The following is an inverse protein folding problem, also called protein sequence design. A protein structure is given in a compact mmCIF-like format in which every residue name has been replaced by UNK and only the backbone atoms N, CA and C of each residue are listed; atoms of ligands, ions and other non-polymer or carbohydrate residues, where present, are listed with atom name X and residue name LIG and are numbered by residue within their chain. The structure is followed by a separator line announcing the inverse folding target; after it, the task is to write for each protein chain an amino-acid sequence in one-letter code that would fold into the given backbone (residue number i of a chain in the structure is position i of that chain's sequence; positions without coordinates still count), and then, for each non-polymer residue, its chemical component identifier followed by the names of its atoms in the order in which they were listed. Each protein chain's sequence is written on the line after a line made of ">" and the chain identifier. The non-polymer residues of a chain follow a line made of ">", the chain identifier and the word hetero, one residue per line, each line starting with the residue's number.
data_IF_090130071296
#
_entry.id   IF_090130071296
#
_cell.length_a   1.000
_cell.length_b   1.000
_cell.length_c   1.000
_cell.angle_alpha   90.00
_cell.angle_beta   90.00
_cell.angle_gamma   90.00
#
_symmetry.space_group_name_H-M   'P 1'
#
loop_
_entity.id
_entity.type
_entity.pdbx_description
1 polymer ?
#
# COMPACT_ATOMS: atom_id res chain seq x y z
N UNK A 1 -1.12 -7.23 -20.52
CA UNK A 1 -1.22 -7.10 -18.80
C UNK A 1 -3.04 -7.00 -19.05
N UNK A 2 -3.12 -7.15 -17.83
CA UNK A 2 -4.89 -7.08 -17.70
C UNK A 2 -5.39 -5.48 -17.43
N UNK A 3 -6.50 -4.86 -18.24
CA UNK A 3 -6.78 -3.95 -18.32
C UNK A 3 -7.39 -3.48 -16.89
N UNK A 4 -7.04 -1.82 -16.86
CA UNK A 4 -7.90 -1.43 -16.01
C UNK A 4 -9.34 -1.50 -15.61
N UNK A 5 -9.77 -1.75 -14.47
CA UNK A 5 -11.44 -1.53 -14.46
C UNK A 5 -11.53 -0.25 -13.57
N UNK A 6 -12.12 0.91 -13.87
CA UNK A 6 -12.44 2.03 -13.13
C UNK A 6 -13.93 1.31 -12.40
N UNK A 7 -14.45 0.69 -12.82
CA UNK A 7 -15.51 0.01 -11.71
C UNK A 7 -14.66 -0.79 -10.08
N UNK A 8 -13.68 -1.50 -10.24
CA UNK A 8 -12.88 -1.83 -8.96
C UNK A 8 -11.77 -0.86 -8.41
N UNK A 9 -11.94 0.67 -8.79
CA UNK A 9 -11.20 1.66 -8.50
C UNK A 9 -11.94 2.40 -7.56
N UNK A 10 -12.17 2.22 -6.18
CA UNK A 10 -12.50 2.62 -5.34
C UNK A 10 -11.46 4.40 -4.80
N UNK A 11 -12.03 5.36 -4.62
CA UNK A 11 -11.77 6.44 -3.85
C UNK A 11 -12.31 6.27 -2.33
N UNK A 12 -10.82 6.61 -1.71
CA UNK A 12 -11.10 6.48 0.13
C UNK A 12 -10.23 7.73 0.25
N UNK A 13 -10.70 8.03 1.88
CA UNK A 13 -9.58 8.23 2.54
C UNK A 13 -8.45 7.76 2.54
N UNK A 14 -7.65 8.33 4.07
CA UNK A 14 -6.06 7.67 4.35
C UNK A 14 -5.98 6.64 5.68
N UNK A 15 -7.17 6.65 6.50
CA UNK A 15 -7.19 5.96 7.63
C UNK A 15 -8.12 4.36 7.20
N UNK A 16 -7.48 3.63 8.32
CA UNK A 16 -8.04 2.08 8.17
C UNK A 16 -9.63 1.98 8.70
N UNK A 17 -10.34 3.08 8.73
CA UNK A 17 -11.82 2.95 8.62
C UNK A 17 -12.46 3.05 7.45
N UNK A 18 -11.64 4.45 6.34
CA UNK A 18 -11.71 4.45 5.44
C UNK A 18 -11.47 3.32 4.48
N UNK A 19 -10.61 2.76 4.31
CA UNK A 19 -10.17 1.52 4.35
C UNK A 19 -11.19 0.09 4.28
N UNK A 20 -11.49 0.17 5.47
CA UNK A 20 -13.05 -0.55 5.98
C UNK A 20 -14.06 -0.55 4.88
N UNK A 21 -14.48 0.45 5.02
CA UNK A 21 -15.61 0.94 4.49
C UNK A 21 -16.14 0.92 2.70
N UNK A 22 -14.68 1.39 2.06
CA UNK A 22 -14.15 0.94 1.16
C UNK A 22 -14.35 -0.50 0.54
N UNK A 23 -13.85 -1.55 1.51
CA UNK A 23 -13.78 -2.74 1.79
C UNK A 23 -15.02 -3.22 1.32
N UNK A 24 -16.15 -2.97 2.15
CA UNK A 24 -17.37 -3.29 2.58
C UNK A 24 -18.46 -3.60 1.18
N UNK A 25 -17.82 -2.05 0.23
CA UNK A 25 -18.66 -1.08 -0.83
C UNK A 25 -17.96 -2.46 -2.17
N UNK A 26 -16.72 -2.97 -1.59
CA UNK A 26 -16.75 -4.27 -3.13
C UNK A 26 -17.35 -5.22 -2.72
N UNK A 27 -16.87 -5.51 -1.60
CA UNK A 27 -17.21 -6.85 -1.05
C UNK A 27 -19.31 -6.68 -1.81
N UNK A 28 -20.06 -6.09 -1.49
CA UNK A 28 -21.21 -5.90 -1.75
C UNK A 28 -21.69 -5.91 -3.65
N UNK A 29 -20.92 -5.97 -4.51
CA UNK A 29 -20.77 -6.04 -5.62
C UNK A 29 -20.75 -7.80 -6.15
N UNK A 30 -21.81 -8.04 -6.82
CA UNK A 30 -21.78 -9.30 -7.55
C UNK A 30 -20.40 -9.57 -8.14
N UNK A 31 -19.40 -8.76 -8.85
CA UNK A 31 -18.03 -9.05 -8.91
C UNK A 31 -17.25 -8.48 -8.45
N UNK A 32 -16.97 -9.89 -7.53
CA UNK A 32 -15.33 -9.13 -6.24
C UNK A 32 -14.23 -9.58 -6.84
N UNK A 33 -13.55 -8.53 -6.61
CA UNK A 33 -12.21 -8.73 -6.73
C UNK A 33 -11.40 -9.83 -6.39
N UNK A 34 -10.15 -10.61 -6.74
CA UNK A 34 -9.75 -11.46 -6.20
C UNK A 34 -8.47 -11.41 -5.71
N UNK A 35 -7.97 -9.73 -5.78
CA UNK A 35 -6.90 -8.87 -4.99
C UNK A 35 -7.37 -7.52 -4.82
N UNK A 36 -6.61 -6.77 -3.82
CA UNK A 36 -7.00 -5.29 -2.84
C UNK A 36 -5.59 -4.81 -3.21
N UNK A 37 -5.42 -3.82 -3.87
CA UNK A 37 -4.08 -2.90 -3.87
C UNK A 37 -4.30 -1.42 -2.81
N UNK A 38 -4.22 -1.48 -1.72
CA UNK A 38 -4.40 -0.77 -0.42
C UNK A 38 -3.19 0.39 -0.85
N UNK A 39 -3.94 2.41 -1.40
CA UNK A 39 -2.99 3.02 -1.28
C UNK A 39 -1.80 3.13 -0.21
N UNK A 40 -1.91 2.32 1.14
CA UNK A 40 -0.89 2.54 2.07
C UNK A 40 -1.33 1.26 2.82
N UNK A 41 -0.30 1.01 4.13
CA UNK A 41 -0.48 -0.36 5.03
C UNK A 41 -1.67 0.42 6.15
N UNK A 42 -1.99 1.71 6.32
CA UNK A 42 -2.98 1.80 7.32
C UNK A 42 -4.36 1.70 6.87
N UNK A 43 -4.64 2.32 5.54
CA UNK A 43 -5.80 1.61 4.47
C UNK A 43 -5.66 0.38 4.33
N UNK A 44 -5.09 -0.32 4.34
CA UNK A 44 -4.86 -2.06 4.08
C UNK A 44 -5.02 -2.92 5.53
N UNK A 45 -4.93 -1.91 6.91
CA UNK A 45 -5.49 -2.75 7.90
C UNK A 45 -7.29 -2.56 8.20
N UNK A 46 -7.29 -1.63 7.55
CA UNK A 46 -8.34 -1.49 7.54
C UNK A 46 -9.70 -2.53 6.53
N UNK A 47 -8.57 -2.77 5.07
CA UNK A 47 -8.70 -3.77 4.41
C UNK A 47 -9.10 -5.14 4.75
N UNK A 48 -8.14 -5.81 6.08
CA UNK A 48 -7.79 -6.93 6.31
C UNK A 48 -9.06 -7.00 7.34
N UNK A 49 -9.42 -6.08 8.21
CA UNK A 49 -10.11 -6.17 9.22
C UNK A 49 -11.74 -6.15 8.32
N UNK A 50 -12.22 -5.43 7.36
CA UNK A 50 -13.29 -5.93 6.50
C UNK A 50 -13.63 -7.28 6.23
N UNK A 51 -12.55 -8.18 5.76
CA UNK A 51 -12.46 -8.71 5.34
C UNK A 51 -12.76 -9.69 6.33
N UNK A 52 -11.99 -9.98 7.39
CA UNK A 52 -12.28 -11.06 8.28
C UNK A 52 -13.17 -10.76 8.97
N UNK A 53 -14.62 -9.70 9.05
CA UNK A 53 -15.29 -9.37 9.80
C UNK A 53 -16.68 -10.41 8.74
N UNK A 54 -16.42 -10.15 7.75
CA UNK A 54 -17.30 -10.63 6.56
C UNK A 54 -16.92 -11.86 6.27
N UNK A 55 -15.97 -12.79 6.84
CA UNK A 55 -15.23 -14.19 7.24
C UNK A 55 -14.87 -14.41 5.30
N UNK A 56 -14.26 -13.44 4.92
CA UNK A 56 -13.20 -13.72 3.65
C UNK A 56 -12.46 -13.60 3.65
N UNK A 57 -11.81 -15.06 3.59
CA UNK A 57 -10.48 -15.88 3.95
C UNK A 57 -8.93 -15.17 3.18
N UNK A 58 -7.83 -14.36 3.94
CA UNK A 58 -7.10 -14.11 3.12
C UNK A 58 -6.01 -14.67 3.22
N UNK A 59 -5.12 -15.42 2.60
CA UNK A 59 -5.06 -14.61 0.96
C UNK A 59 -6.03 -15.90 0.18
N UNK A 60 -6.63 -16.77 0.78
CA UNK A 60 -7.32 -18.02 -0.40
C UNK A 60 -8.17 -17.12 -0.89
N UNK A 61 -9.44 -16.50 -0.74
CA UNK A 61 -10.43 -15.91 -1.45
C UNK A 61 -10.09 -14.49 -2.16
N UNK A 62 -9.30 -13.46 -1.33
CA UNK A 62 -8.99 -12.58 -1.75
C UNK A 62 -7.27 -12.21 -0.91
N UNK A 63 -6.23 -11.81 -1.62
CA UNK A 63 -4.96 -10.86 -1.62
C UNK A 63 -5.48 -9.81 -1.32
N UNK A 64 -4.19 -9.29 -0.16
CA UNK A 64 -4.23 -7.74 0.17
C UNK A 64 -2.82 -7.47 -0.11
N UNK A 65 -2.75 -6.01 -0.70
CA UNK A 65 -1.18 -5.46 -0.48
C UNK A 65 -1.44 -4.53 -0.05
N UNK A 66 -0.21 -3.76 0.46
CA UNK A 66 0.04 -2.38 1.28
C UNK A 66 0.73 -1.49 0.79
N UNK A 67 1.07 -0.75 0.85
CA UNK A 67 2.22 0.37 0.26
C UNK A 67 2.74 0.93 1.86
N UNK A 68 4.23 1.17 2.17
CA UNK A 68 5.20 2.24 3.13
C UNK A 68 5.89 0.72 3.54
N UNK A 69 5.21 -0.51 4.03
CA UNK A 69 5.95 -1.36 4.37
C UNK A 69 6.55 -0.79 6.29
N UNK A 70 5.14 -0.09 6.47
CA UNK A 70 5.35 -0.04 8.59
C UNK A 70 5.47 -1.01 8.78
N UNK A 71 6.14 -1.07 10.76
CA UNK A 71 6.91 -1.88 11.25
C UNK A 71 5.07 -3.03 11.47
N UNK A 72 3.69 -2.11 11.84
CA UNK A 72 2.91 -3.18 11.89
C UNK A 72 2.37 -4.11 11.38
N UNK A 73 2.33 -3.49 9.57
CA UNK A 73 2.47 -4.76 8.67
C UNK A 73 3.01 -6.37 9.04
N UNK A 74 4.23 -6.55 9.88
CA UNK A 74 4.46 -7.56 10.10
C UNK A 74 3.83 -8.45 10.99
N UNK A 75 2.74 -7.39 11.79
CA UNK A 75 2.18 -8.64 13.21
C UNK A 75 0.59 -8.15 13.07
N UNK A 76 0.02 -8.08 11.56
CA UNK A 76 -0.97 -7.95 11.56
C UNK A 76 -1.83 -9.82 10.87
N UNK A 77 -2.38 -9.68 11.24
CA UNK A 77 -2.86 -11.78 10.88
C UNK A 77 -3.93 -11.61 10.18
N UNK A 78 -4.08 -12.02 8.67
CA UNK A 78 -1.93 -12.27 8.10
C UNK A 78 -1.24 -11.13 8.11
N UNK A 79 -0.18 -11.65 8.36
CA UNK A 79 0.76 -10.39 7.74
C UNK A 79 0.46 -9.67 6.91
N UNK A 80 0.89 -8.54 6.36
CA UNK A 80 0.68 -7.70 5.03
C UNK A 80 2.18 -7.87 4.32
N UNK A 81 1.66 -8.07 3.04
CA UNK A 81 2.63 -8.06 2.07
C UNK A 81 2.35 -6.62 1.53
N UNK A 82 3.56 -5.99 1.61
CA UNK A 82 3.71 -4.45 1.33
C UNK A 82 5.06 -4.12 0.36
N UNK A 83 4.39 -2.81 -0.18
CA UNK A 83 5.58 -2.52 -1.19
C UNK A 83 6.54 -1.53 -0.11
N UNK A 84 7.68 -1.72 -0.22
CA UNK A 84 8.75 -0.82 0.67
C UNK A 84 9.27 0.26 -0.66
N UNK A 85 9.48 1.49 -0.36
CA UNK A 85 10.26 2.52 -0.62
C UNK A 85 11.30 2.76 -0.32
N UNK A 86 12.72 3.67 -0.19
CA UNK A 86 13.81 3.97 0.64
C UNK A 86 13.52 5.06 1.01
N UNK A 87 12.59 5.11 1.97
CA UNK A 87 12.31 6.34 2.35
C UNK A 87 13.82 7.61 2.99
N UNK A 88 14.45 6.62 3.45
CA UNK A 88 15.77 7.66 3.68
C UNK A 88 16.34 8.06 3.00
N UNK A 89 16.52 7.68 1.51
CA UNK A 89 16.88 8.48 0.63
C UNK A 89 16.12 9.27 -0.37
N UNK A 90 15.32 8.96 -0.29
CA UNK A 90 13.98 10.13 -0.67
C UNK A 90 14.15 11.47 -0.13
N UNK A 91 14.00 10.89 1.74
CA UNK A 91 14.09 12.33 2.22
C UNK A 91 15.40 12.86 2.05
N UNK A 92 16.71 11.97 2.09
CA UNK A 92 17.80 12.92 2.12
C UNK A 92 17.88 13.89 0.73
N UNK A 93 17.54 12.98 -0.54
CA UNK A 93 17.58 14.21 -1.64
C UNK A 93 16.79 15.07 -2.01
N UNK A 94 15.61 14.83 -1.35
CA UNK A 94 14.22 15.95 -0.95
C UNK A 94 15.12 17.49 -0.19
N UNK A 95 16.14 16.99 0.93
CA UNK A 95 16.38 17.74 2.05
C UNK A 95 17.51 18.40 0.73
N UNK A 96 18.57 17.99 0.28
CA UNK A 96 19.49 18.42 -0.16
C UNK A 96 19.71 19.29 -1.79
N UNK A 97 18.33 19.13 -2.22
CA UNK A 97 18.00 19.73 -3.32
C UNK A 97 17.10 20.94 -2.84
N UNK A 98 16.29 20.46 -1.61
CA UNK A 98 15.90 21.93 -0.73
C UNK A 98 16.98 22.85 -0.53
N UNK A 99 18.16 22.75 0.13
CA UNK A 99 19.10 23.33 0.50
C UNK A 99 19.91 24.01 -0.54
N UNK A 100 19.92 23.76 -1.56
CA UNK A 100 20.50 23.43 -3.22
C UNK A 100 19.57 24.95 -3.62
N UNK A 101 18.47 24.98 -3.56
CA UNK A 101 17.14 25.81 -3.64
C UNK A 101 17.60 27.08 -2.81
N UNK A 102 17.54 27.19 -1.52
CA UNK A 102 17.37 28.32 -0.83
C UNK A 102 19.18 28.91 -1.00
N UNK A 103 20.08 28.15 -1.14
CA UNK A 103 21.53 28.23 -1.80
C UNK A 103 21.54 29.19 -2.71
N UNK A 104 20.37 29.73 -3.27
CA UNK A 104 20.12 29.55 -4.94
C UNK A 104 21.62 29.07 -5.80
N UNK A 105 22.05 28.12 -5.67
CA UNK A 105 22.87 27.30 -6.65
C UNK A 105 22.06 26.70 -8.00
N UNK A 106 20.64 26.60 -6.92
CA UNK A 106 19.55 25.75 -7.69
C UNK A 106 18.34 26.49 -8.12
N UNK A 107 17.66 26.82 -9.36
CA UNK A 107 16.61 27.57 -9.50
C UNK A 107 15.18 26.38 -9.19
N UNK A 108 14.20 27.12 -8.71
CA UNK A 108 13.06 25.70 -8.56
C UNK A 108 13.05 25.25 -10.09
N UNK A 109 12.60 25.71 -11.23
CA UNK A 109 12.39 25.22 -12.19
C UNK A 109 13.76 23.99 -12.73
N UNK A 110 14.73 23.96 -12.05
CA UNK A 110 15.50 22.70 -12.59
C UNK A 110 15.53 21.60 -11.20
N UNK A 111 14.34 21.78 -10.61
CA UNK A 111 14.04 20.43 -10.03
C UNK A 111 13.86 19.33 -10.56
N UNK A 112 14.94 18.07 -10.87
CA UNK A 112 15.37 17.23 -11.67
C UNK A 112 14.03 15.86 -10.55
N UNK A 113 13.07 15.23 -11.48
CA UNK A 113 12.59 14.07 -11.08
C UNK A 113 13.35 12.96 -10.80
N UNK A 114 13.66 12.43 -9.39
CA UNK A 114 14.29 11.08 -9.47
C UNK A 114 13.08 10.64 -9.08
N UNK A 115 13.58 9.14 -9.81
CA UNK A 115 12.44 7.78 -9.39
C UNK A 115 13.33 6.74 -8.88
N UNK A 116 12.86 6.32 -7.41
CA UNK A 116 13.47 5.59 -6.14
C UNK A 116 12.93 4.07 -6.70
N UNK A 117 13.91 2.79 -6.76
CA UNK A 117 13.15 1.86 -6.65
C UNK A 117 12.84 1.44 -5.74
N UNK A 118 11.23 0.33 -5.71
CA UNK A 118 10.60 0.20 -4.67
C UNK A 118 10.69 -1.58 -4.59
N UNK A 119 10.81 -2.12 -3.40
CA UNK A 119 10.46 -4.04 -3.55
C UNK A 119 8.60 -4.39 -3.10
N UNK A 120 8.82 -5.11 -3.02
CA UNK A 120 7.93 -6.15 -2.52
C UNK A 120 8.24 -6.85 -1.29
N UNK A 121 7.67 -6.62 0.16
CA UNK A 121 7.61 -7.60 0.44
C UNK A 121 7.08 -8.35 1.00
N UNK A 122 7.20 -9.68 0.22
CA UNK A 122 5.92 -10.74 0.25
C UNK A 122 5.83 -11.62 1.87
N UNK A 123 4.61 -11.26 2.60
CA UNK A 123 3.67 -11.91 3.42
C UNK A 123 2.82 -12.93 3.27
N UNK A 124 2.02 -13.28 4.27
CA UNK A 124 1.21 -14.33 4.33
C UNK A 124 -0.25 -13.74 3.79
N UNK A 125 -0.27 -12.32 4.10
CA UNK A 125 -1.76 -11.88 2.98
C UNK A 125 -1.60 -12.29 1.67
N UNK A 126 -0.55 -12.46 0.77
CA UNK A 126 -0.58 -12.99 -0.71
C UNK A 126 0.28 -13.89 -0.78
N UNK A 127 0.60 -15.20 -0.21
CA UNK A 127 1.15 -16.35 0.37
C UNK A 127 0.53 -17.12 1.34
N UNK A 128 -0.30 -18.17 1.24
CA UNK A 128 -0.09 -19.16 1.98
C UNK A 128 1.08 -19.73 2.80
N UNK A 129 1.56 -19.73 4.06
CA UNK A 129 2.16 -20.05 4.46
C UNK A 129 3.58 -19.64 4.66
N UNK A 130 4.21 -18.38 4.34
CA UNK A 130 5.07 -17.34 4.75
C UNK A 130 5.43 -17.13 5.54
N UNK A 131 6.29 -17.95 6.51
CA UNK A 131 7.04 -17.03 7.71
C UNK A 131 7.03 -15.44 8.16
N UNK A 132 6.15 -15.26 9.31
CA UNK A 132 6.71 -13.14 9.21
C UNK A 132 8.79 -13.47 8.84
N UNK A 133 9.33 -12.16 7.61
CA UNK A 133 10.64 -11.77 7.92
C UNK A 133 10.44 -10.71 8.89
N UNK A 134 10.75 -11.10 9.93
CA UNK A 134 11.24 -9.95 10.88
C UNK A 134 12.35 -9.20 10.35
#
# INVERSE_FOLDING_TARGET
>A
GLPLRDDLVVPCGWTSEDGYRATLSLLDRPDRPDAIVAADDRVAFGVLKALHDRGVHVPGAIRVVGFDNCVQSAFTIPSLTSIEGPTLEMVRFAFATLVEVIEGTRTPDDLAQKLFPTRLVVRESTEAGTRPQL
#
